data_IF_573903337336
#
_entry.id   IF_573903337336
#
_cell.length_a   1.000
_cell.length_b   1.000
_cell.length_c   1.000
_cell.angle_alpha   90.00
_cell.angle_beta   90.00
_cell.angle_gamma   90.00
#
_symmetry.space_group_name_H-M   'P 1'
#
loop_
_entity.id
_entity.type
_entity.pdbx_description
1 polymer ?
#
# COMPACT_ATOMS: atom_id res chain seq x y z
N UNK A 1 6.61 -9.77 -5.49
CA UNK A 1 6.87 -8.36 -5.84
C UNK A 1 5.95 -7.41 -5.10
N UNK A 2 6.39 -6.18 -4.91
CA UNK A 2 5.60 -5.19 -4.22
C UNK A 2 4.63 -4.51 -5.17
N UNK A 3 3.41 -4.25 -4.70
CA UNK A 3 2.39 -3.56 -5.47
C UNK A 3 2.64 -2.05 -5.51
N UNK A 4 2.43 -1.46 -6.68
CA UNK A 4 2.73 -0.05 -6.92
C UNK A 4 1.90 0.87 -6.03
N UNK A 5 0.73 0.41 -5.60
CA UNK A 5 -0.10 1.18 -4.67
C UNK A 5 0.65 1.39 -3.36
N UNK A 6 1.49 0.44 -3.00
CA UNK A 6 2.24 0.49 -1.75
C UNK A 6 3.58 1.19 -1.98
N UNK A 7 4.13 1.06 -3.19
CA UNK A 7 5.40 1.69 -3.52
C UNK A 7 5.23 3.19 -3.74
N UNK A 8 4.13 3.58 -4.38
CA UNK A 8 3.84 5.00 -4.61
C UNK A 8 2.61 5.42 -3.80
N UNK A 9 2.82 5.78 -2.53
CA UNK A 9 1.74 6.17 -1.63
C UNK A 9 1.23 7.58 -1.90
N UNK A 10 0.01 7.84 -1.50
CA UNK A 10 -0.59 9.16 -1.61
C UNK A 10 -0.88 9.72 -0.23
N UNK A 11 -1.18 11.01 -0.13
CA UNK A 11 -1.27 11.67 1.16
C UNK A 11 -2.70 12.03 1.52
N UNK A 12 -3.65 11.43 0.83
CA UNK A 12 -5.05 11.69 1.11
C UNK A 12 -5.70 10.46 1.74
N UNK A 13 -5.92 10.54 3.03
CA UNK A 13 -6.55 9.46 3.77
C UNK A 13 -7.99 9.85 4.09
N UNK A 14 -8.87 8.89 4.46
CA UNK A 14 -8.50 7.49 4.62
C UNK A 14 -8.51 6.69 3.31
N UNK A 15 -8.86 7.34 2.21
CA UNK A 15 -9.00 6.65 0.93
C UNK A 15 -7.69 5.97 0.50
N UNK A 16 -6.56 6.60 0.82
CA UNK A 16 -5.27 6.01 0.53
C UNK A 16 -4.88 4.99 1.59
N UNK A 17 -5.31 5.23 2.83
CA UNK A 17 -4.98 4.30 3.90
C UNK A 17 -5.68 2.98 3.77
N UNK A 18 -6.97 3.04 3.44
CA UNK A 18 -7.77 1.85 3.23
C UNK A 18 -7.18 0.98 2.12
N UNK A 19 -6.93 1.59 0.97
CA UNK A 19 -6.37 0.87 -0.16
C UNK A 19 -4.95 0.39 0.16
N UNK A 20 -4.18 1.21 0.88
CA UNK A 20 -2.84 0.82 1.31
C UNK A 20 -2.87 -0.51 2.06
N UNK A 21 -3.71 -0.57 3.09
CA UNK A 21 -3.82 -1.75 3.93
C UNK A 21 -4.28 -2.97 3.15
N UNK A 22 -5.18 -2.75 2.20
CA UNK A 22 -5.80 -3.83 1.46
C UNK A 22 -4.94 -4.27 0.28
N UNK A 23 -4.09 -3.37 -0.20
CA UNK A 23 -3.31 -3.63 -1.40
C UNK A 23 -1.82 -3.71 -1.10
N UNK A 24 -1.46 -3.99 0.14
CA UNK A 24 -0.05 -4.14 0.50
C UNK A 24 0.12 -5.20 1.57
N UNK A 25 0.03 -6.47 1.17
CA UNK A 25 0.29 -7.61 2.05
C UNK A 25 1.77 -7.73 2.39
N UNK A 26 2.07 -8.52 3.42
CA UNK A 26 3.43 -8.78 3.90
C UNK A 26 4.31 -9.35 2.79
N UNK A 27 3.67 -9.74 1.69
CA UNK A 27 4.36 -10.25 0.51
C UNK A 27 5.41 -9.27 0.01
N UNK A 28 5.15 -7.99 0.21
CA UNK A 28 6.03 -6.93 -0.24
C UNK A 28 7.34 -6.90 0.56
N UNK A 29 7.28 -7.46 1.78
CA UNK A 29 8.44 -7.53 2.67
C UNK A 29 8.89 -6.12 3.06
N UNK A 30 7.94 -5.20 3.04
CA UNK A 30 8.20 -3.79 3.36
C UNK A 30 9.21 -3.18 2.41
N UNK A 31 9.13 -3.60 1.14
CA UNK A 31 10.03 -3.15 0.09
C UNK A 31 11.44 -3.67 0.33
#
# INVERSE_FOLDING_TARGET
>A
GCPWFCIYPCKVEPICGVVYASRCPRACDDD
#
